data_IF_614292919418
#
_entry.id   IF_614292919418
#
_cell.length_a   1.000
_cell.length_b   1.000
_cell.length_c   1.000
_cell.angle_alpha   90.00
_cell.angle_beta   90.00
_cell.angle_gamma   90.00
#
_symmetry.space_group_name_H-M   'P 1'
#
loop_
_entity.id
_entity.type
_entity.pdbx_description
1 polymer ?
#
# COMPACT_ATOMS: atom_id res chain seq x y z
N UNK A 1 -35.10 7.86 9.19
CA UNK A 1 -35.27 6.64 9.59
C UNK A 1 -35.34 6.29 11.21
N UNK A 2 -35.92 5.58 12.21
CA UNK A 2 -35.48 5.16 13.05
C UNK A 2 -35.18 4.28 13.55
N UNK A 3 -35.37 3.21 12.29
CA UNK A 3 -34.81 1.84 11.63
C UNK A 3 -33.69 1.66 11.02
N UNK A 4 -32.80 0.98 11.30
CA UNK A 4 -31.49 0.90 10.13
C UNK A 4 -31.85 -1.02 9.36
N UNK A 5 -31.05 -0.75 8.63
CA UNK A 5 -30.79 -2.49 7.86
C UNK A 5 -29.58 -2.28 8.51
N UNK A 6 -29.49 -3.63 9.75
CA UNK A 6 -28.52 -4.04 10.12
C UNK A 6 -28.05 -5.42 9.33
N UNK A 7 -26.97 -5.34 8.67
CA UNK A 7 -26.32 -6.74 8.31
C UNK A 7 -25.50 -7.31 9.21
N UNK A 8 -24.61 -6.76 9.87
CA UNK A 8 -23.60 -7.58 11.21
C UNK A 8 -23.37 -7.06 11.91
N UNK A 9 -23.29 -7.44 13.36
CA UNK A 9 -23.03 -6.78 14.51
C UNK A 9 -21.51 -7.93 15.09
N UNK A 10 -20.55 -6.94 14.84
CA UNK A 10 -18.98 -7.25 15.60
C UNK A 10 -19.14 -7.48 16.93
N UNK A 11 -19.01 -8.01 17.73
CA UNK A 11 -18.90 -8.13 19.32
C UNK A 11 -17.47 -7.55 19.93
N UNK A 12 -16.90 -8.15 19.17
CA UNK A 12 -15.14 -7.43 19.65
C UNK A 12 -14.44 -7.16 18.24
N UNK A 13 -14.02 -6.14 18.34
CA UNK A 13 -13.42 -4.97 17.00
C UNK A 13 -11.98 -4.83 17.69
N UNK A 14 -11.00 -4.64 17.31
CA UNK A 14 -9.55 -4.20 17.56
C UNK A 14 -9.29 -2.93 16.29
N UNK A 15 -9.88 -3.16 15.23
CA UNK A 15 -9.78 -2.38 14.01
C UNK A 15 -10.15 -0.88 13.65
N UNK A 16 -11.97 -1.10 13.92
CA UNK A 16 -12.92 -0.19 14.27
C UNK A 16 -12.86 1.36 15.11
N UNK A 17 -11.53 1.31 15.35
CA UNK A 17 -11.32 2.47 16.22
C UNK A 17 -10.84 2.45 17.56
N UNK A 18 -10.12 3.31 18.31
CA UNK A 18 -9.50 2.64 19.79
C UNK A 18 -10.19 2.05 20.83
N UNK A 19 -9.09 0.69 21.48
CA UNK A 19 -10.01 -0.17 22.65
C UNK A 19 -10.49 -1.25 21.82
N UNK A 20 -11.59 -1.86 22.10
CA UNK A 20 -12.06 -3.00 21.97
C UNK A 20 -13.16 -2.25 21.70
N UNK A 21 -13.91 -2.80 20.76
CA UNK A 21 -15.55 -1.87 20.15
C UNK A 21 -16.15 -3.05 19.78
N UNK A 22 -17.61 -2.81 19.96
CA UNK A 22 -18.22 -3.73 18.67
C UNK A 22 -18.73 -2.43 17.66
N UNK A 23 -18.83 -3.47 16.31
CA UNK A 23 -18.59 -2.70 15.56
C UNK A 23 -19.96 -3.32 14.80
N UNK A 24 -20.96 -2.44 13.40
CA UNK A 24 -22.00 -2.48 13.77
C UNK A 24 -22.15 -2.09 12.57
N UNK A 25 -22.52 -2.70 11.20
CA UNK A 25 -22.22 -2.81 9.64
C UNK A 25 -23.56 -2.60 9.46
N UNK A 26 -24.34 -1.44 8.84
CA UNK A 26 -25.56 -1.21 8.26
C UNK A 26 -25.22 -1.51 6.49
N UNK A 27 -26.47 -1.48 5.63
CA UNK A 27 -26.33 -1.63 4.59
C UNK A 27 -26.92 -0.11 3.72
N UNK A 28 -27.04 0.02 2.47
CA UNK A 28 -27.32 0.78 1.83
C UNK A 28 -26.14 1.76 1.62
N UNK A 29 -25.21 2.24 0.83
CA UNK A 29 -24.37 3.47 0.30
C UNK A 29 -24.92 4.38 -0.90
N UNK A 30 -24.44 5.75 -0.74
CA UNK A 30 -24.90 6.11 -2.13
C UNK A 30 -23.64 5.97 -2.74
N UNK A 31 -22.46 5.58 -2.64
CA UNK A 31 -21.45 5.48 -3.29
C UNK A 31 -21.23 4.15 -3.69
N UNK A 32 -20.93 3.37 -5.11
CA UNK A 32 -20.80 2.40 -5.92
C UNK A 32 -18.95 1.95 -6.06
N UNK A 33 -18.46 2.04 -4.68
CA UNK A 33 -16.68 1.75 -4.85
C UNK A 33 -16.30 0.54 -5.53
N UNK A 34 -15.47 0.23 -6.94
CA UNK A 34 -15.19 -0.92 -6.99
C UNK A 34 -14.20 -1.77 -6.14
N UNK A 35 -13.76 -1.08 -5.22
CA UNK A 35 -12.77 -1.53 -4.37
C UNK A 35 -13.04 -1.27 -2.94
N UNK A 36 -14.59 -1.41 -2.20
CA UNK A 36 -14.96 -0.94 -1.41
C UNK A 36 -14.69 -2.50 -0.56
N UNK A 37 -14.63 -2.18 0.91
CA UNK A 37 -13.98 -3.20 1.74
C UNK A 37 -14.96 -4.29 2.40
N UNK A 38 -16.48 -3.61 2.14
CA UNK A 38 -17.74 -4.20 2.42
C UNK A 38 -18.80 -3.92 1.56
N UNK A 39 -18.26 -4.55 0.26
CA UNK A 39 -19.33 -4.56 -0.68
C UNK A 39 -20.38 -4.82 -1.51
N UNK A 40 -20.78 -6.01 -0.42
CA UNK A 40 -21.85 -6.56 0.23
C UNK A 40 -23.18 -5.42 0.99
N UNK A 41 -22.30 -4.10 1.61
CA UNK A 41 -22.94 -3.25 2.37
C UNK A 41 -23.34 -1.96 1.32
N UNK A 42 -23.31 -2.18 -0.18
CA UNK A 42 -23.45 -0.93 -0.96
C UNK A 42 -25.48 -1.23 -1.37
N UNK A 43 -25.81 -2.28 -1.99
CA UNK A 43 -27.02 -2.50 -1.76
C UNK A 43 -28.03 -3.04 -0.44
N UNK A 44 -29.13 -2.67 -0.19
CA UNK A 44 -30.39 -3.06 0.57
C UNK A 44 -31.10 -4.50 -0.13
N UNK A 45 -30.40 -5.47 0.14
CA UNK A 45 -30.94 -6.51 0.34
C UNK A 45 -32.50 -6.44 0.47
N UNK A 46 -33.41 -7.89 -0.14
CA UNK A 46 -35.32 -7.95 0.48
C UNK A 46 -34.73 -9.23 2.05
N UNK A 47 -35.69 -8.93 2.30
CA UNK A 47 -35.51 -10.16 3.52
C UNK A 47 -35.82 -11.64 2.58
N UNK A 48 -36.03 -11.44 1.42
CA UNK A 48 -36.39 -13.14 0.64
C UNK A 48 -34.87 -13.61 0.17
N UNK A 49 -33.92 -12.88 0.73
CA UNK A 49 -32.81 -14.04 -0.41
C UNK A 49 -32.34 -14.82 0.88
N UNK A 50 -32.32 -16.15 -0.03
CA UNK A 50 -32.12 -17.55 -0.18
C UNK A 50 -30.73 -17.70 0.20
N UNK A 51 -29.51 -16.58 0.42
CA UNK A 51 -28.53 -16.73 1.06
C UNK A 51 -28.25 -16.20 2.40
N UNK A 52 -27.72 -17.22 3.25
CA UNK A 52 -27.45 -16.39 4.79
C UNK A 52 -26.78 -15.49 4.54
N UNK A 53 -25.69 -15.21 3.90
CA UNK A 53 -24.53 -14.11 3.31
C UNK A 53 -25.68 -12.79 2.78
N UNK A 54 -26.43 -12.92 2.94
CA UNK A 54 -27.48 -11.34 2.57
C UNK A 54 -28.88 -11.14 3.03
N UNK A 55 -28.68 -11.90 4.68
CA UNK A 55 -30.52 -11.58 5.54
C UNK A 55 -30.11 -10.10 6.21
N UNK A 56 -30.61 -8.80 6.02
CA UNK A 56 -30.65 -8.09 7.04
C UNK A 56 -31.75 -8.33 8.01
N UNK A 57 -31.02 -7.30 8.79
CA UNK A 57 -32.37 -6.90 9.95
C UNK A 57 -32.41 -5.83 10.25
N UNK A 58 -33.82 -5.52 9.82
CA UNK A 58 -33.99 -3.78 10.12
C UNK A 58 -34.54 -3.64 11.69
N UNK A 59 -33.50 -2.72 12.22
CA UNK A 59 -33.58 -3.15 13.83
C UNK A 59 -33.53 -1.25 14.28
N UNK A 60 -34.59 -1.08 15.26
CA UNK A 60 -34.47 0.21 16.25
C UNK A 60 -32.58 0.30 17.00
N UNK A 61 -32.62 1.23 17.06
CA UNK A 61 -31.47 1.82 18.15
C UNK A 61 -31.82 0.67 19.54
N UNK A 62 -32.65 0.98 19.86
CA UNK A 62 -33.14 -0.49 21.12
C UNK A 62 -32.58 -1.23 21.05
N UNK A 63 -33.08 -2.37 19.93
CA UNK A 63 -32.95 -3.48 19.82
C UNK A 63 -31.39 -4.12 19.25
N UNK A 64 -30.94 -3.36 18.73
CA UNK A 64 -29.56 -3.11 18.20
C UNK A 64 -28.49 -3.11 19.60
N UNK A 65 -28.96 -2.20 20.56
CA UNK A 65 -28.77 -2.01 22.15
C UNK A 65 -28.49 -3.38 23.00
N UNK A 66 -29.80 -3.77 22.89
CA UNK A 66 -30.16 -4.91 24.03
C UNK A 66 -29.37 -6.17 22.92
N UNK A 67 -28.54 -6.51 21.94
CA UNK A 67 -28.15 -7.08 21.70
C UNK A 67 -26.47 -7.30 21.99
N UNK A 68 -26.49 -6.20 22.31
CA UNK A 68 -24.18 -5.81 22.47
C UNK A 68 -24.39 -5.56 24.49
N UNK A 69 -25.67 -5.52 24.64
CA UNK A 69 -25.60 -5.61 26.43
C UNK A 69 -24.75 -6.24 26.90
N UNK A 70 -24.70 -7.73 26.72
CA UNK A 70 -23.81 -8.64 26.88
C UNK A 70 -22.42 -8.03 27.04
N UNK A 71 -21.81 -7.54 26.13
CA UNK A 71 -20.90 -7.17 25.46
C UNK A 71 -20.34 -6.33 26.02
N UNK A 72 -21.30 -5.22 26.59
CA UNK A 72 -20.98 -3.78 27.47
C UNK A 72 -19.66 -3.96 28.54
N UNK A 73 -19.53 -5.08 28.97
CA UNK A 73 -18.21 -5.23 30.15
C UNK A 73 -16.75 -4.69 29.41
N UNK A 74 -16.91 -5.58 28.12
CA UNK A 74 -15.74 -5.94 27.45
C UNK A 74 -15.26 -4.88 26.44
N UNK A 75 -16.46 -4.13 26.33
CA UNK A 75 -16.08 -2.93 25.03
C UNK A 75 -15.50 -1.68 25.77
N UNK A 76 -15.27 -0.76 24.90
CA UNK A 76 -14.69 0.70 24.89
C UNK A 76 -15.78 1.35 24.44
N UNK A 77 -16.14 1.38 23.44
CA UNK A 77 -17.14 1.99 22.38
C UNK A 77 -18.00 0.95 21.48
N UNK A 78 -18.90 1.62 20.62
CA UNK A 78 -19.70 1.04 19.37
C UNK A 78 -19.00 2.06 18.53
N UNK A 79 -18.89 1.57 16.99
CA UNK A 79 -18.65 2.12 15.86
C UNK A 79 -19.49 1.58 15.00
N UNK A 80 -20.66 2.61 14.43
CA UNK A 80 -21.40 2.10 13.20
C UNK A 80 -20.56 2.40 11.72
N UNK A 81 -20.09 1.40 10.74
CA UNK A 81 -19.58 0.95 9.83
C UNK A 81 -20.73 0.47 8.65
N UNK A 82 -20.32 -0.31 7.84
CA UNK A 82 -20.81 -0.50 6.47
C UNK A 82 -21.18 -0.04 5.48
N UNK A 83 -22.19 0.18 4.48
CA UNK A 83 -22.29 1.13 3.56
C UNK A 83 -22.18 2.43 3.69
N UNK A 84 -23.19 3.27 4.03
CA UNK A 84 -22.82 4.86 3.81
C UNK A 84 -23.91 4.55 5.13
N UNK A 85 -23.40 4.43 6.82
CA UNK A 85 -23.94 4.60 7.93
C UNK A 85 -24.63 5.86 7.82
N UNK A 86 -24.33 6.91 7.71
CA UNK A 86 -24.60 8.69 7.96
C UNK A 86 -26.15 8.50 7.08
N UNK A 87 -26.20 7.78 6.22
CA UNK A 87 -28.03 7.38 5.48
C UNK A 87 -28.71 7.67 6.32
N UNK A 88 -28.62 7.32 7.91
CA UNK A 88 -29.55 6.79 8.89
C UNK A 88 -29.25 7.38 10.13
N UNK A 89 -29.51 8.96 9.97
CA UNK A 89 -28.76 9.72 11.27
C UNK A 89 -29.69 9.92 12.27
N UNK A 90 -30.76 9.71 12.19
CA UNK A 90 -31.60 9.39 13.67
C UNK A 90 -31.91 8.19 14.41
N UNK A 91 -31.14 6.83 13.67
CA UNK A 91 -30.71 5.88 14.12
C UNK A 91 -29.63 5.97 14.82
N UNK A 92 -28.40 6.35 14.56
CA UNK A 92 -27.34 6.42 14.85
C UNK A 92 -27.03 7.42 16.12
N UNK A 93 -28.01 8.64 16.27
CA UNK A 93 -27.95 9.68 17.49
C UNK A 93 -29.01 8.92 18.21
N UNK A 94 -30.23 8.14 18.38
CA UNK A 94 -30.40 6.83 19.08
C UNK A 94 -29.91 6.19 19.71
N UNK A 95 -28.85 5.25 19.10
CA UNK A 95 -27.94 4.15 19.64
C UNK A 95 -26.75 5.01 20.31
N UNK A 96 -26.44 5.98 19.68
CA UNK A 96 -25.51 6.74 21.01
C UNK A 96 -25.76 7.41 21.68
N UNK A 97 -26.93 7.79 22.17
CA UNK A 97 -27.33 8.27 22.96
C UNK A 97 -27.30 7.25 24.42
N UNK A 98 -28.16 5.62 23.83
CA UNK A 98 -27.88 4.36 24.55
C UNK A 98 -26.34 4.50 24.62
N UNK A 99 -25.77 4.05 24.28
CA UNK A 99 -24.15 3.65 24.11
C UNK A 99 -23.20 4.88 25.24
N UNK A 100 -23.64 6.64 25.04
CA UNK A 100 -23.26 6.92 25.87
C UNK A 100 -23.80 6.76 27.22
N UNK A 101 -24.87 6.77 27.81
CA UNK A 101 -25.55 6.03 29.29
C UNK A 101 -24.77 5.39 29.20
N UNK A 102 -24.23 4.01 28.72
CA UNK A 102 -23.22 2.78 29.24
C UNK A 102 -21.84 2.69 29.08
N UNK A 103 -21.57 4.35 29.25
CA UNK A 103 -20.34 4.74 29.39
C UNK A 103 -19.30 4.07 28.02
N UNK A 104 -19.77 4.15 26.96
CA UNK A 104 -19.56 3.94 25.80
C UNK A 104 -18.93 5.01 24.88
N UNK A 105 -17.96 5.02 24.44
CA UNK A 105 -17.76 6.11 23.15
C UNK A 105 -18.23 5.60 22.18
N UNK A 106 -18.56 6.46 21.19
CA UNK A 106 -19.43 6.33 20.10
C UNK A 106 -18.80 7.38 18.78
N UNK A 107 -18.14 6.40 17.71
CA UNK A 107 -17.42 6.50 16.47
C UNK A 107 -18.54 6.22 15.36
N UNK A 108 -18.64 6.89 14.21
CA UNK A 108 -18.88 6.92 12.83
C UNK A 108 -17.58 6.37 12.18
N UNK A 109 -17.90 5.81 11.24
CA UNK A 109 -17.04 5.37 9.88
C UNK A 109 -17.96 5.74 8.29
N UNK A 110 -17.41 6.33 7.77
CA UNK A 110 -18.20 7.41 6.77
C UNK A 110 -17.42 7.19 5.43
N UNK A 111 -18.31 7.71 4.85
CA UNK A 111 -17.41 7.88 2.97
C UNK A 111 -17.63 9.13 2.72
N UNK A 112 -17.87 10.23 3.75
CA UNK A 112 -17.42 11.63 4.02
C UNK A 112 -18.72 12.58 2.69
N UNK A 113 -19.63 11.79 2.51
CA UNK A 113 -20.12 12.42 1.44
C UNK A 113 -21.43 13.59 2.00
N UNK A 114 -21.99 13.01 3.15
CA UNK A 114 -22.98 13.94 3.95
C UNK A 114 -22.02 14.89 4.89
N UNK A 115 -22.55 15.94 4.54
CA UNK A 115 -22.59 17.25 5.62
C UNK A 115 -22.93 17.07 6.61
N UNK A 116 -22.02 17.00 7.76
CA UNK A 116 -22.47 16.48 9.31
C UNK A 116 -23.32 18.01 10.23
N UNK A 117 -22.47 19.09 9.51
CA UNK A 117 -23.30 20.28 9.78
C UNK A 117 -24.52 20.92 9.96
N UNK A 118 -25.23 19.72 9.23
CA UNK A 118 -27.12 19.63 9.16
C UNK A 118 -27.37 19.02 10.37
N UNK A 119 -26.27 17.75 10.99
CA UNK A 119 -27.23 17.37 12.19
C UNK A 119 -26.27 17.53 13.63
N UNK A 120 -26.37 18.93 13.90
CA UNK A 120 -25.79 19.32 14.97
C UNK A 120 -26.23 18.72 16.43
N UNK A 121 -27.33 17.91 16.28
CA UNK A 121 -27.34 16.46 17.72
C UNK A 121 -26.65 15.38 17.56
N UNK A 122 -26.89 14.97 16.39
CA UNK A 122 -26.26 13.66 16.28
C UNK A 122 -24.51 13.80 16.59
N UNK A 123 -23.99 15.01 16.34
CA UNK A 123 -22.46 15.22 16.77
C UNK A 123 -22.49 15.47 17.92
N UNK A 124 -23.09 15.90 18.97
CA UNK A 124 -23.36 16.22 20.19
C UNK A 124 -22.87 14.75 21.12
N UNK A 125 -23.84 13.97 20.44
CA UNK A 125 -23.35 12.35 21.02
C UNK A 125 -22.44 11.40 20.13
N UNK A 126 -21.50 11.64 19.18
CA UNK A 126 -21.07 11.46 18.47
C UNK A 126 -19.13 11.43 18.88
N UNK A 127 -18.72 10.82 19.31
CA UNK A 127 -17.06 11.02 19.94
C UNK A 127 -16.07 11.33 18.59
N UNK A 128 -16.14 10.94 17.56
CA UNK A 128 -15.30 10.89 16.35
C UNK A 128 -15.86 10.48 15.17
N UNK A 129 -15.49 11.03 14.30
CA UNK A 129 -16.23 10.47 12.82
C UNK A 129 -14.64 9.96 12.10
N UNK A 130 -14.37 8.54 11.94
CA UNK A 130 -13.41 8.49 10.95
C UNK A 130 -13.76 8.37 9.54
N UNK A 131 -13.54 9.64 8.59
CA UNK A 131 -13.83 9.71 7.17
C UNK A 131 -12.66 8.82 6.25
N UNK A 132 -13.83 7.53 5.31
CA UNK A 132 -12.75 6.89 4.88
C UNK A 132 -12.48 7.27 3.41
N UNK A 133 -11.93 8.12 3.63
CA UNK A 133 -11.02 9.20 2.22
C UNK A 133 -10.85 8.26 1.01
N UNK A 134 -11.72 8.31 0.54
CA UNK A 134 -11.59 7.64 -0.94
C UNK A 134 -10.62 8.19 -1.92
N UNK A 135 -11.65 9.62 -2.14
CA UNK A 135 -11.04 9.94 -3.49
C UNK A 135 -11.81 11.82 -3.02
N UNK A 136 -10.87 12.96 -2.96
CA UNK A 136 -11.35 14.27 -2.72
C UNK A 136 -11.97 15.32 -4.04
N UNK A 137 -11.72 14.12 -5.12
CA UNK A 137 -12.41 14.73 -6.80
C UNK A 137 -13.41 13.50 -7.22
N UNK A 138 -14.50 14.49 -7.64
CA UNK A 138 -15.43 13.39 -8.50
C UNK A 138 -14.95 12.46 -9.53
N UNK A 139 -13.93 13.71 -10.54
CA UNK A 139 -13.31 13.05 -10.98
C UNK A 139 -11.87 12.20 -11.02
N UNK A 140 -11.49 12.58 -10.62
CA UNK A 140 -10.23 11.75 -9.63
C UNK A 140 -10.65 10.58 -8.96
N UNK A 141 -11.95 10.12 -8.63
CA UNK A 141 -12.68 9.31 -8.16
C UNK A 141 -13.16 8.12 -9.23
N UNK A 142 -13.34 8.41 -10.70
CA UNK A 142 -12.83 7.66 -11.91
C UNK A 142 -12.12 7.56 -12.06
N UNK A 143 -10.90 8.07 -12.16
CA UNK A 143 -9.49 7.94 -12.41
C UNK A 143 -8.42 6.80 -11.22
N UNK A 144 -8.94 6.96 -10.03
CA UNK A 144 -8.31 5.74 -9.36
C UNK A 144 -8.99 4.82 -9.08
N UNK A 145 -9.42 3.62 -10.10
CA UNK A 145 -9.60 2.52 -10.23
C UNK A 145 -8.79 1.47 -10.48
N UNK A 146 -7.23 1.39 -10.42
CA UNK A 146 -6.17 0.55 -10.12
C UNK A 146 -4.74 0.68 -9.95
N UNK A 147 -4.61 0.01 -8.77
CA UNK A 147 -2.85 0.58 -8.36
C UNK A 147 -2.50 -1.68 -8.19
N UNK A 148 -1.93 -1.61 -8.31
CA UNK A 148 -1.28 -2.68 -8.37
C UNK A 148 -1.31 -3.93 -9.76
N UNK A 149 -0.40 -4.58 -10.03
CA UNK A 149 -0.51 -5.83 -10.76
C UNK A 149 -1.90 -6.66 -10.49
N UNK A 150 -1.92 -6.81 -9.56
CA UNK A 150 -3.03 -7.36 -9.07
C UNK A 150 -4.65 -6.75 -9.24
N UNK A 151 -4.84 -5.67 -10.15
CA UNK A 151 -5.98 -5.19 -10.51
C UNK A 151 -5.68 -5.16 -12.01
N UNK A 152 -5.12 -5.62 -12.96
CA UNK A 152 -4.99 -5.71 -14.18
C UNK A 152 -5.91 -6.39 -15.00
N UNK A 153 -6.17 -7.18 -14.42
CA UNK A 153 -7.31 -8.54 -15.35
C UNK A 153 -8.67 -7.63 -15.17
N UNK A 154 -9.46 -7.21 -13.91
CA UNK A 154 -10.22 -6.19 -13.75
C UNK A 154 -10.29 -5.07 -14.99
N UNK A 155 -9.23 -4.61 -14.85
CA UNK A 155 -9.18 -3.02 -14.92
C UNK A 155 -8.95 -3.09 -16.84
N UNK A 156 -8.29 -4.55 -17.62
CA UNK A 156 -8.96 -4.80 -18.74
C UNK A 156 -10.12 -4.97 -19.30
N UNK A 157 -10.95 -5.87 -18.13
CA UNK A 157 -12.45 -5.55 -18.49
C UNK A 157 -12.81 -4.66 -18.81
N UNK A 158 -12.84 -3.56 -17.59
CA UNK A 158 -13.44 -2.84 -17.62
C UNK A 158 -13.05 -1.59 -18.19
N UNK A 159 -12.04 -1.74 -19.17
CA UNK A 159 -11.87 -0.70 -20.38
C UNK A 159 -12.43 -1.24 -21.43
N UNK A 160 -12.21 -2.65 -21.80
CA UNK A 160 -13.35 -3.11 -22.66
C UNK A 160 -14.78 -2.68 -23.01
N UNK A 161 -15.36 -2.87 -21.76
CA UNK A 161 -16.65 -2.74 -21.49
C UNK A 161 -17.09 -0.97 -21.31
N UNK A 162 -16.09 -0.17 -21.27
CA UNK A 162 -16.34 1.46 -21.56
C UNK A 162 -15.52 1.82 -22.31
N UNK A 163 -15.28 1.66 -23.54
CA UNK A 163 -14.12 2.80 -24.61
C UNK A 163 -13.98 4.10 -24.64
N UNK A 164 -15.09 4.40 -23.81
CA UNK A 164 -15.11 6.27 -23.68
C UNK A 164 -14.27 6.99 -22.62
N UNK A 165 -14.34 5.86 -21.78
CA UNK A 165 -13.56 6.28 -20.23
C UNK A 165 -12.20 6.02 -20.76
N UNK A 166 -11.05 6.52 -19.86
CA UNK A 166 -9.86 6.77 -20.10
C UNK A 166 -9.48 5.97 -18.46
N UNK A 167 -8.35 4.91 -18.36
CA UNK A 167 -7.74 3.90 -17.14
C UNK A 167 -6.32 4.42 -17.36
N UNK A 168 -6.10 4.34 -16.19
CA UNK A 168 -4.52 4.37 -15.74
C UNK A 168 -4.04 3.03 -15.52
N UNK A 169 -3.11 2.03 -15.28
CA UNK A 169 -2.86 1.25 -14.68
C UNK A 169 -1.44 1.52 -14.00
N UNK A 170 -0.81 1.50 -12.94
CA UNK A 170 0.09 1.56 -12.32
C UNK A 170 1.06 -0.20 -12.28
N UNK A 171 2.36 0.04 -12.18
CA UNK A 171 3.03 -1.32 -12.30
C UNK A 171 2.77 -2.45 -12.99
N UNK A 172 2.12 -2.41 -14.12
CA UNK A 172 1.68 -3.22 -14.93
C UNK A 172 1.75 -2.72 -16.90
N UNK A 173 1.91 -3.27 -17.59
CA UNK A 173 1.57 -3.61 -18.79
C UNK A 173 1.30 -4.51 -19.24
N UNK A 174 0.46 -4.39 -20.32
CA UNK A 174 -0.50 -5.49 -21.15
C UNK A 174 0.61 -5.48 -22.32
N UNK A 175 1.46 -5.18 -23.33
CA UNK A 175 2.41 -5.55 -23.90
C UNK A 175 1.63 -5.45 -25.02
N UNK A 176 1.28 -6.48 -26.13
CA UNK A 176 0.52 -5.94 -27.58
C UNK A 176 -1.02 -6.17 -27.16
N UNK A 177 -1.60 -6.23 -26.35
CA UNK A 177 -2.99 -6.44 -25.71
C UNK A 177 -2.92 -5.39 -25.07
N UNK A 178 -2.49 -4.03 -25.09
CA UNK A 178 -2.81 -3.09 -24.34
C UNK A 178 -4.03 -2.14 -25.01
N UNK A 179 -5.17 -2.14 -24.62
CA UNK A 179 -5.84 -1.50 -25.17
C UNK A 179 -6.18 -0.05 -25.39
N UNK A 180 -6.97 0.85 -26.39
CA UNK A 180 -6.51 2.19 -26.78
C UNK A 180 -7.11 3.36 -25.67
N UNK A 181 -7.64 2.74 -24.79
CA UNK A 181 -8.08 3.72 -23.77
C UNK A 181 -7.48 3.68 -22.19
N UNK A 182 -6.19 2.50 -22.10
CA UNK A 182 -5.58 2.46 -21.05
C UNK A 182 -4.16 2.48 -21.16
N UNK A 183 -3.81 3.73 -19.90
CA UNK A 183 -2.28 3.95 -20.11
C UNK A 183 -1.11 3.37 -18.87
N UNK A 184 -0.63 2.71 -18.93
CA UNK A 184 0.29 1.65 -18.73
C UNK A 184 1.54 2.44 -17.76
N UNK A 185 1.45 2.84 -16.56
CA UNK A 185 2.68 3.50 -15.66
C UNK A 185 3.57 2.47 -15.30
N UNK A 186 4.68 2.48 -15.77
CA UNK A 186 5.73 1.11 -14.96
C UNK A 186 7.06 1.97 -14.63
N UNK A 187 7.79 1.31 -13.60
CA UNK A 187 9.33 1.94 -13.51
C UNK A 187 9.87 1.07 -13.67
N UNK A 188 11.44 1.61 -14.00
CA UNK A 188 12.95 1.06 -14.35
C UNK A 188 13.20 0.62 -13.00
N UNK A 189 12.44 0.36 -11.67
CA UNK A 189 12.98 -0.18 -10.15
C UNK A 189 14.08 -0.71 -9.97
N UNK A 190 14.72 -1.58 -11.32
CA UNK A 190 15.82 -1.96 -11.45
C UNK A 190 17.12 -1.02 -11.09
N UNK A 191 16.87 0.27 -11.33
CA UNK A 191 17.72 0.67 -11.55
C UNK A 191 18.28 1.45 -10.20
N UNK A 192 17.21 1.89 -9.45
CA UNK A 192 16.93 2.56 -8.03
C UNK A 192 17.79 1.25 -7.31
N UNK A 193 17.44 -0.52 -7.37
CA UNK A 193 17.79 -0.98 -7.04
C UNK A 193 19.15 -1.81 -7.06
N UNK A 194 19.96 -1.09 -8.53
CA UNK A 194 21.24 -1.38 -8.56
C UNK A 194 21.52 -0.10 -7.42
N UNK A 195 21.30 0.94 -7.26
CA UNK A 195 22.40 1.90 -6.62
C UNK A 195 21.93 1.54 -5.25
N UNK A 196 20.92 1.04 -4.88
CA UNK A 196 20.73 0.50 -2.99
C UNK A 196 21.36 -0.62 -3.02
N UNK A 197 22.23 -1.62 -4.28
CA UNK A 197 22.54 -2.71 -4.20
C UNK A 197 24.23 -2.66 -3.78
N UNK A 198 24.38 -1.58 -5.00
CA UNK A 198 26.28 -1.04 -4.89
C UNK A 198 26.40 -0.39 -3.38
N UNK A 199 25.42 0.47 -2.79
CA UNK A 199 25.68 1.24 -1.11
C UNK A 199 25.69 0.01 -0.64
N UNK A 200 24.81 -1.16 -0.39
CA UNK A 200 24.96 -2.20 0.84
C UNK A 200 25.64 -2.90 0.30
N UNK A 201 26.79 -2.98 -1.11
CA UNK A 201 28.16 -3.83 -0.72
C UNK A 201 29.40 -3.10 -0.29
N UNK A 202 29.28 -1.41 -0.50
CA UNK A 202 30.55 -0.75 -0.12
C UNK A 202 30.09 -0.42 1.39
N UNK A 203 28.86 -0.76 2.12
CA UNK A 203 28.34 -0.54 3.35
C UNK A 203 28.78 -1.45 4.45
N UNK A 204 28.58 -3.23 3.51
CA UNK A 204 29.07 -4.21 4.42
C UNK A 204 29.97 -4.37 5.38
N UNK A 205 30.49 -4.92 6.28
CA UNK A 205 31.23 -5.31 7.24
C UNK A 205 31.21 -6.73 7.26
N UNK A 206 30.32 -7.32 6.71
CA UNK A 206 29.95 -8.63 6.96
C UNK A 206 30.10 -9.64 5.63
N UNK A 207 30.37 -8.60 4.95
CA UNK A 207 30.27 -9.50 2.87
C UNK A 207 28.89 -10.66 3.03
N UNK A 208 28.10 -9.90 4.03
CA UNK A 208 26.52 -10.60 3.65
C UNK A 208 25.66 -9.65 3.52
N UNK A 209 25.05 -9.83 2.42
CA UNK A 209 23.82 -8.70 2.49
C UNK A 209 22.59 -9.76 1.87
N UNK A 210 21.39 -8.90 2.35
CA UNK A 210 20.31 -9.74 1.94
C UNK A 210 19.14 -8.85 1.06
N UNK A 211 17.98 -10.12 0.49
CA UNK A 211 16.95 -9.09 -0.28
C UNK A 211 15.88 -9.85 0.22
N UNK A 212 14.77 -9.04 0.56
CA UNK A 212 13.80 -9.87 1.13
C UNK A 212 12.55 -9.33 0.05
N UNK A 213 11.94 -10.45 -0.96
CA UNK A 213 10.65 -10.08 -2.02
C UNK A 213 9.57 -10.17 -1.33
N UNK A 214 8.61 -9.32 -1.66
CA UNK A 214 6.91 -9.53 -0.74
C UNK A 214 6.27 -10.95 -1.63
N UNK A 215 6.66 -10.72 -3.13
CA UNK A 215 6.23 -12.15 -3.80
C UNK A 215 6.56 -12.23 -5.10
N UNK A 216 6.42 -13.48 -5.65
CA UNK A 216 7.39 -13.73 -7.21
C UNK A 216 6.44 -12.77 -8.05
N UNK A 217 6.58 -11.98 -8.69
CA UNK A 217 6.21 -11.56 -10.13
C UNK A 217 7.72 -10.78 -10.59
N UNK A 218 7.01 -10.69 -12.21
CA UNK A 218 8.30 -9.96 -12.97
C UNK A 218 8.69 -8.76 -12.30
N UNK A 219 7.67 -7.41 -12.17
CA UNK A 219 8.32 -6.60 -11.21
C UNK A 219 8.81 -6.78 -10.04
N UNK A 220 8.94 -7.44 -9.08
CA UNK A 220 9.59 -8.24 -8.11
C UNK A 220 11.31 -9.05 -8.35
N UNK A 221 11.23 -9.12 -9.66
CA UNK A 221 12.06 -9.56 -10.62
C UNK A 221 13.35 -8.45 -10.56
N UNK A 222 12.68 -7.31 -11.55
CA UNK A 222 12.99 -6.58 -11.24
C UNK A 222 13.90 -5.71 -9.95
N UNK A 223 13.37 -5.38 -8.98
CA UNK A 223 14.05 -4.95 -7.86
C UNK A 223 15.29 -5.72 -7.49
N UNK A 224 14.89 -7.57 -7.56
CA UNK A 224 16.03 -8.50 -6.64
C UNK A 224 17.07 -8.47 -7.58
N UNK A 225 16.56 -8.33 -9.12
CA UNK A 225 18.24 -8.51 -9.83
C UNK A 225 19.08 -7.44 -9.78
N UNK A 226 18.30 -5.94 -9.78
CA UNK A 226 18.77 -4.44 -9.96
C UNK A 226 19.99 -4.71 -8.33
N UNK A 227 19.19 -5.37 -7.15
CA UNK A 227 19.78 -5.16 -6.28
C UNK A 227 21.30 -6.12 -5.79
N UNK A 228 20.94 -7.18 -6.64
CA UNK A 228 22.28 -8.22 -6.84
C UNK A 228 23.40 -7.85 -7.64
N UNK A 229 22.74 -7.15 -8.44
CA UNK A 229 24.13 -7.00 -9.46
C UNK A 229 24.71 -5.61 -9.16
N UNK A 230 23.66 -4.63 -8.43
CA UNK A 230 24.74 -3.39 -7.65
C UNK A 230 25.42 -4.05 -6.78
N UNK A 231 25.26 -4.89 -5.78
CA UNK A 231 26.16 -5.86 -4.76
C UNK A 231 27.24 -6.25 -5.43
N UNK A 232 27.37 -6.66 -6.62
CA UNK A 232 28.25 -7.59 -7.53
C UNK A 232 29.03 -6.35 -8.15
N UNK A 233 28.62 -5.62 -8.21
CA UNK A 233 29.45 -4.38 -8.95
C UNK A 233 30.19 -3.72 -7.42
N UNK A 234 29.75 -3.26 -6.54
CA UNK A 234 30.34 -3.30 -5.89
C UNK A 234 31.71 -4.15 -5.35
N UNK A 235 31.16 -5.21 -5.29
CA UNK A 235 31.90 -6.66 -5.07
C UNK A 235 33.29 -6.43 -5.92
N UNK A 236 33.07 -6.30 -7.55
CA UNK A 236 33.88 -6.15 -7.92
C UNK A 236 34.98 -5.36 -7.83
N UNK A 237 34.72 -4.07 -7.96
CA UNK A 237 35.10 -2.64 -7.50
C UNK A 237 36.49 -2.59 -6.31
N UNK A 238 35.62 -3.51 -5.01
CA UNK A 238 36.58 -3.68 -3.97
C UNK A 238 37.44 -5.26 -4.10
N UNK A 239 37.36 -5.82 -4.93
CA UNK A 239 38.15 -7.36 -5.26
C UNK A 239 37.84 -8.16 -3.91
N UNK A 240 36.51 -8.14 -3.56
CA UNK A 240 36.39 -9.22 -2.70
C UNK A 240 35.05 -9.64 -2.96
N UNK A 241 34.71 -10.64 -2.34
CA UNK A 241 33.00 -11.69 -2.67
C UNK A 241 32.16 -11.18 -1.69
N UNK A 242 31.01 -10.72 -2.20
CA UNK A 242 29.67 -10.53 -1.67
C UNK A 242 28.50 -11.41 -1.60
N UNK A 243 27.94 -12.12 -0.17
CA UNK A 243 27.25 -12.95 -0.35
C UNK A 243 25.91 -12.13 -0.23
N UNK A 244 24.63 -12.65 -1.11
CA UNK A 244 23.41 -11.81 -1.13
C UNK A 244 22.50 -13.21 -1.10
N UNK A 245 21.99 -13.27 -0.04
CA UNK A 245 20.91 -14.03 0.56
C UNK A 245 19.49 -13.18 0.36
N UNK A 246 18.83 -14.15 -0.61
CA UNK A 246 17.29 -13.72 -0.88
C UNK A 246 16.35 -14.72 -0.47
N UNK A 247 15.28 -14.09 0.19
CA UNK A 247 13.54 -14.49 1.18
C UNK A 247 12.90 -13.80 0.17
N UNK A 248 12.01 -14.75 -0.09
CA UNK A 248 10.68 -14.62 -0.44
C UNK A 248 9.36 -14.59 0.86
N UNK A 249 8.87 -13.27 1.11
CA UNK A 249 7.71 -13.56 2.10
C UNK A 249 6.66 -13.77 1.84
N UNK A 250 6.23 -14.14 0.71
CA UNK A 250 4.84 -14.87 -0.23
C UNK A 250 3.23 -13.55 0.64
N UNK A 251 4.22 -12.25 1.39
CA UNK A 251 2.66 -11.29 1.33
C UNK A 251 3.48 -10.02 1.37
N UNK A 252 2.84 -9.15 1.12
CA UNK A 252 2.69 -7.64 1.06
C UNK A 252 2.33 -6.87 2.33
N UNK A 253 1.44 -7.95 3.38
CA UNK A 253 0.70 -7.19 4.05
C UNK A 253 0.98 -7.63 5.86
N UNK A 254 2.03 -8.86 5.99
CA UNK A 254 2.74 -9.17 7.01
C UNK A 254 3.85 -9.01 7.73
N UNK A 255 3.53 -8.06 8.40
CA UNK A 255 4.51 -7.61 9.55
C UNK A 255 5.19 -8.77 10.32
N UNK A 256 4.47 -9.60 10.71
CA UNK A 256 5.06 -10.63 11.57
C UNK A 256 6.41 -11.23 10.62
N UNK A 257 5.54 -11.95 9.70
CA UNK A 257 6.29 -13.23 8.66
C UNK A 257 7.49 -12.17 8.23
N UNK A 258 7.76 -10.82 7.58
CA UNK A 258 8.88 -10.14 7.62
C UNK A 258 9.90 -10.18 8.85
N UNK A 259 9.57 -9.05 10.11
CA UNK A 259 10.04 -9.39 11.24
C UNK A 259 11.01 -11.12 11.76
N UNK A 260 10.30 -12.00 11.22
CA UNK A 260 10.95 -13.69 11.28
C UNK A 260 11.37 -13.85 10.38
N UNK A 261 11.82 -13.67 9.18
CA UNK A 261 12.43 -13.61 7.94
C UNK A 261 14.15 -12.87 8.38
N UNK A 262 13.39 -11.34 8.68
CA UNK A 262 15.02 -10.58 9.14
C UNK A 262 15.54 -10.91 10.18
N UNK A 263 14.96 -11.30 11.33
CA UNK A 263 15.58 -12.15 12.49
C UNK A 263 16.55 -13.46 12.24
N UNK A 264 16.31 -13.93 10.99
CA UNK A 264 17.16 -15.19 10.77
C UNK A 264 17.99 -15.01 9.85
N UNK A 265 17.74 -13.11 8.94
CA UNK A 265 19.08 -13.29 7.90
C UNK A 265 19.95 -12.62 9.12
N UNK A 266 19.76 -11.39 9.88
CA UNK A 266 20.54 -10.73 11.00
C UNK A 266 21.29 -12.13 11.68
N UNK A 267 20.36 -12.79 12.43
CA UNK A 267 21.29 -14.00 13.05
C UNK A 267 22.53 -14.99 12.15
N UNK A 268 21.62 -15.27 10.85
CA UNK A 268 22.84 -15.64 9.75
C UNK A 268 23.90 -14.94 9.60
N UNK A 269 23.67 -13.93 10.01
CA UNK A 269 25.10 -12.98 9.47
C UNK A 269 25.36 -11.78 8.44
N UNK A 270 23.92 -11.32 7.85
CA UNK A 270 23.72 -10.51 7.23
C UNK A 270 23.73 -9.09 8.29
N UNK A 271 24.11 -7.90 7.58
CA UNK A 271 24.18 -7.16 8.42
C UNK A 271 23.40 -5.59 7.52
N UNK A 272 22.99 -5.74 6.20
CA UNK A 272 22.00 -4.69 5.46
C UNK A 272 20.94 -6.02 4.81
N UNK A 273 20.12 -5.61 5.25
CA UNK A 273 18.43 -5.77 4.64
C UNK A 273 18.14 -4.81 3.37
N UNK A 274 17.51 -5.19 2.28
CA UNK A 274 16.43 -4.68 1.55
C UNK A 274 15.17 -5.08 1.23
N UNK A 275 14.60 -4.69 2.09
CA UNK A 275 12.88 -5.68 2.25
C UNK A 275 12.06 -5.12 1.11
N UNK A 276 12.37 -5.11 -0.95
CA UNK A 276 10.99 -4.85 -1.46
C UNK A 276 10.00 -5.39 -1.33
N UNK A 277 9.22 -5.40 -0.18
CA UNK A 277 7.72 -6.00 0.28
C UNK A 277 6.55 -5.33 1.28
N UNK A 278 6.69 -3.97 0.84
CA UNK A 278 5.49 -2.97 1.09
C UNK A 278 5.19 -3.39 2.60
N UNK A 279 3.97 -3.46 4.10
CA UNK A 279 3.53 -3.57 4.63
C UNK A 279 4.35 -4.89 5.42
N UNK A 280 4.70 -5.38 4.94
CA UNK A 280 5.85 -6.66 5.30
C UNK A 280 7.03 -6.48 5.98
N UNK A 281 7.63 -4.99 5.08
CA UNK A 281 8.77 -4.49 5.28
C UNK A 281 8.80 -3.75 6.24
N UNK A 282 7.50 -3.60 6.93
CA UNK A 282 7.83 -2.66 8.06
C UNK A 282 8.09 -3.66 9.48
N UNK A 283 7.86 -4.95 9.38
CA UNK A 283 8.83 -6.04 10.38
C UNK A 283 9.99 -6.17 10.39
N UNK A 284 10.95 -5.93 8.52
CA UNK A 284 12.12 -6.05 8.75
C UNK A 284 12.80 -5.01 9.39
N UNK A 285 12.34 -3.72 9.09
CA UNK A 285 12.59 -2.49 9.79
C UNK A 285 12.67 -2.46 11.18
N UNK A 286 11.64 -2.96 11.93
CA UNK A 286 11.29 -3.57 13.42
C UNK A 286 12.21 -4.41 13.80
N UNK A 287 12.69 -4.62 13.53
CA UNK A 287 13.89 -6.07 13.69
C UNK A 287 15.23 -5.57 13.46
N UNK A 288 15.50 -4.46 12.32
CA UNK A 288 16.66 -3.79 12.19
C UNK A 288 16.57 -3.00 13.33
N UNK A 289 16.07 -2.80 14.05
CA UNK A 289 16.14 -1.07 14.99
C UNK A 289 16.20 -2.68 16.38
N UNK A 290 15.67 -4.01 16.90
CA UNK A 290 16.13 -4.64 17.45
C UNK A 290 17.80 -4.83 17.55
N UNK A 291 18.37 -5.55 16.55
CA UNK A 291 19.49 -6.03 16.29
C UNK A 291 20.69 -4.66 16.21
N UNK A 292 20.21 -3.67 16.26
CA UNK A 292 21.27 -2.70 15.70
C UNK A 292 21.54 -2.83 14.69
N UNK A 293 21.11 -3.26 13.49
CA UNK A 293 21.44 -3.78 11.72
C UNK A 293 21.07 -2.52 10.88
N UNK A 294 21.63 -2.49 9.84
CA UNK A 294 21.16 -1.48 8.58
C UNK A 294 20.03 -2.39 7.91
N UNK A 295 18.60 -1.56 7.78
CA UNK A 295 17.74 -1.85 6.34
C UNK A 295 17.86 -0.39 5.35
N UNK A 296 17.25 -0.95 4.10
CA UNK A 296 17.10 -0.33 3.12
C UNK A 296 15.78 -0.16 3.11
N UNK A 297 15.16 1.22 2.61
CA UNK A 297 13.87 1.18 2.82
C UNK A 297 13.45 1.18 1.30
N UNK A 298 12.20 1.22 1.18
CA UNK A 298 11.28 1.04 -0.51
C UNK A 298 10.27 2.03 -0.31
N UNK A 299 9.90 2.36 -1.74
CA UNK A 299 9.14 3.51 -2.36
C UNK A 299 8.95 4.59 -2.05
N UNK A 300 8.79 4.74 -0.75
CA UNK A 300 9.17 6.45 -0.04
C UNK A 300 10.28 6.86 0.81
N UNK A 301 11.01 7.46 1.07
CA UNK A 301 11.92 7.71 1.94
C UNK A 301 11.29 7.14 3.23
N UNK A 302 11.91 6.26 3.90
CA UNK A 302 11.64 5.77 4.81
C UNK A 302 12.05 5.99 6.42
N UNK A 303 12.97 6.79 6.56
CA UNK A 303 14.24 7.15 7.42
C UNK A 303 13.42 7.65 8.57
N UNK A 304 12.47 8.37 8.80
CA UNK A 304 11.03 8.63 9.40
C UNK A 304 11.21 7.33 10.77
N UNK A 305 11.23 6.12 9.90
CA UNK A 305 10.58 4.77 10.82
C UNK A 305 11.42 4.25 11.73
N UNK A 306 13.13 4.54 11.35
CA UNK A 306 14.00 3.79 12.20
C UNK A 306 15.06 4.95 11.60
N UNK A 307 15.19 6.47 12.19
CA UNK A 307 16.00 7.09 11.98
C UNK A 307 17.81 6.71 12.28
N UNK A 308 17.64 6.05 12.92
CA UNK A 308 19.07 5.38 13.48
C UNK A 308 19.59 4.27 12.12
N UNK A 309 19.01 3.24 11.48
CA UNK A 309 18.87 2.01 11.32
C UNK A 309 18.80 1.81 9.56
N UNK A 310 17.82 2.76 9.10
CA UNK A 310 17.49 3.18 7.82
C UNK A 310 19.00 3.65 6.70
N UNK A 311 19.66 3.27 6.26
CA UNK A 311 20.92 3.52 5.86
C UNK A 311 20.57 4.21 4.45
N UNK A 312 19.74 4.16 3.86
CA UNK A 312 18.96 4.88 2.55
C UNK A 312 17.81 4.39 2.34
N UNK A 313 16.61 5.24 1.46
CA UNK A 313 15.60 3.82 0.60
C UNK A 313 15.62 4.03 -1.06
N UNK A 314 15.20 2.72 -1.86
CA UNK A 314 14.92 2.74 -2.70
C UNK A 314 13.32 3.26 -3.02
N UNK A 315 13.63 4.51 -4.04
CA UNK A 315 12.46 5.42 -3.94
C UNK A 315 11.91 4.93 -5.25
N UNK A 316 10.49 4.78 -5.36
CA UNK A 316 9.46 4.88 -6.48
C UNK A 316 8.60 6.05 -5.98
N UNK A 317 8.85 7.33 -7.35
CA UNK A 317 7.59 7.87 -7.01
C UNK A 317 6.35 8.04 -7.75
N UNK A 318 5.57 6.95 -6.81
CA UNK A 318 4.15 6.74 -7.54
C UNK A 318 2.80 7.82 -7.37
N UNK A 319 3.77 8.40 -6.45
CA UNK A 319 2.37 9.71 -6.21
C UNK A 319 2.81 10.58 -7.27
N UNK A 320 3.98 11.43 -7.52
CA UNK A 320 4.11 11.86 -8.45
C UNK A 320 3.98 11.60 -10.00
N UNK A 321 4.37 10.46 -10.24
CA UNK A 321 3.99 9.77 -11.88
C UNK A 321 2.45 9.60 -11.92
N UNK A 322 2.06 9.68 -10.87
CA UNK A 322 0.13 10.41 -10.94
C UNK A 322 -0.15 11.19 -11.35
N UNK A 323 0.50 11.87 -10.36
CA UNK A 323 0.45 13.55 -10.78
C UNK A 323 0.63 13.79 -11.95
N UNK A 324 1.37 13.16 -13.07
CA UNK A 324 1.79 13.80 -14.33
C UNK A 324 1.26 13.17 -15.16
N UNK A 325 0.43 12.08 -15.02
CA UNK A 325 -0.06 10.88 -15.81
C UNK A 325 -1.65 12.09 -15.97
N UNK A 326 -2.20 12.42 -14.38
CA UNK A 326 -3.35 13.29 -14.54
C UNK A 326 -3.29 14.45 -14.98
N UNK A 327 -2.49 15.15 -15.28
CA UNK A 327 -2.32 16.33 -15.97
C UNK A 327 -2.10 16.46 -17.36
N UNK A 328 -1.39 15.57 -17.67
CA UNK A 328 -1.41 15.33 -18.73
C UNK A 328 -2.58 14.90 -20.22
N UNK A 329 -3.45 14.09 -19.29
CA UNK A 329 -4.58 14.20 -19.69
C UNK A 329 -5.96 14.86 -19.77
N UNK A 330 -5.36 16.21 -18.51
CA UNK A 330 -6.07 17.40 -17.72
C UNK A 330 -6.00 18.48 -19.32
N UNK A 331 -4.50 18.68 -19.40
CA UNK A 331 -4.00 19.40 -20.69
C UNK A 331 -4.74 18.95 -21.77
N UNK A 332 -4.77 17.93 -22.12
CA UNK A 332 -5.79 16.95 -23.63
C UNK A 332 -4.87 16.21 -23.89
N UNK A 333 -3.70 15.83 -23.85
CA UNK A 333 -2.98 14.51 -24.52
C UNK A 333 -3.93 13.45 -23.91
N UNK A 334 -3.56 13.14 -25.68
CA UNK A 334 -4.32 11.68 -25.37
C UNK A 334 -3.00 10.64 -25.25
N UNK A 335 -3.39 10.05 -24.48
CA UNK A 335 -1.98 8.44 -23.47
C UNK A 335 -2.80 7.42 -23.97
N UNK A 336 -3.65 6.98 -24.50
CA UNK A 336 -4.22 5.74 -24.19
C UNK A 336 -3.37 4.91 -25.40
N UNK A 337 -3.70 3.80 -24.65
CA UNK A 337 -2.84 2.48 -24.87
C UNK A 337 -1.13 2.93 -25.12
N UNK A 338 -0.21 3.91 -24.45
CA UNK A 338 0.65 4.00 -24.43
C UNK A 338 1.46 3.39 -23.01
N UNK A 339 2.70 2.87 -23.32
CA UNK A 339 2.82 2.57 -21.78
C UNK A 339 4.36 3.35 -21.71
N UNK A 340 4.25 4.53 -20.64
CA UNK A 340 4.79 5.06 -20.03
C UNK A 340 5.83 4.92 -18.90
N UNK A 341 7.03 4.66 -19.55
CA UNK A 341 8.25 4.11 -18.40
C UNK A 341 8.68 5.46 -17.43
N UNK A 342 8.98 5.04 -16.19
CA UNK A 342 9.59 6.11 -15.04
C UNK A 342 10.87 5.66 -14.62
N UNK A 343 11.49 5.82 -14.85
CA UNK A 343 13.37 5.69 -14.28
C UNK A 343 13.64 6.37 -13.74
N UNK A 344 15.18 6.36 -13.13
CA UNK A 344 16.37 7.64 -12.77
C UNK A 344 16.04 9.20 -13.58
N UNK A 345 16.55 9.06 -15.03
CA UNK A 345 16.22 9.97 -15.56
C UNK A 345 15.17 11.00 -15.85
N UNK A 346 13.97 10.64 -15.67
CA UNK A 346 12.45 11.04 -15.75
C UNK A 346 12.30 11.26 -14.19
N UNK A 347 12.95 10.90 -13.13
CA UNK A 347 12.62 10.99 -11.53
C UNK A 347 11.43 10.19 -10.93
N UNK A 348 11.46 9.50 -11.87
CA UNK A 348 10.18 7.97 -11.47
C UNK A 348 10.71 6.90 -10.43
N UNK A 349 12.34 6.81 -10.27
CA UNK A 349 12.85 6.34 -8.99
C UNK A 349 14.14 7.17 -8.76
N UNK A 350 14.50 6.41 -7.65
CA UNK A 350 15.70 7.28 -7.07
C UNK A 350 16.12 6.81 -6.05
N UNK A 351 16.93 7.33 -4.99
CA UNK A 351 17.50 7.28 -3.38
C UNK A 351 17.41 9.11 -3.03
N UNK A 352 16.98 9.05 -1.53
CA UNK A 352 16.77 10.15 -0.82
C UNK A 352 17.74 11.59 -1.35
N UNK A 353 17.49 12.25 -1.25
CA UNK A 353 19.36 13.51 -1.29
C UNK A 353 19.40 13.49 -0.07
N UNK A 354 18.82 13.31 1.25
CA UNK A 354 19.14 12.95 2.84
C UNK A 354 19.35 11.91 2.76
N UNK A 355 20.25 11.55 3.03
CA UNK A 355 21.02 10.13 4.15
C UNK A 355 21.70 10.30 5.04
N UNK A 356 21.55 10.51 6.16
CA UNK A 356 22.50 11.11 7.54
C UNK A 356 23.11 9.98 8.11
N UNK A 357 22.95 8.48 7.85
CA UNK A 357 23.67 7.07 8.18
C UNK A 357 24.52 6.57 7.09
N UNK A 358 24.34 7.28 6.22
CA UNK A 358 25.22 7.09 4.88
C UNK A 358 26.99 7.76 5.01
N UNK A 359 27.84 6.97 4.40
CA UNK A 359 28.94 7.77 4.26
C UNK A 359 28.95 8.66 3.23
N UNK A 360 29.29 10.12 3.38
CA UNK A 360 29.30 10.53 2.44
C UNK A 360 29.95 10.35 0.80
N UNK A 361 30.81 9.48 1.38
CA UNK A 361 31.88 8.69 0.08
C UNK A 361 31.27 8.09 -0.94
N UNK A 362 30.47 7.26 -0.10
CA UNK A 362 29.66 6.05 -0.66
C UNK A 362 28.18 6.55 -1.30
N UNK A 363 27.55 8.03 -0.55
CA UNK A 363 26.96 8.73 -1.61
C UNK A 363 27.45 9.80 -2.86
N UNK A 364 28.63 10.14 -2.72
CA UNK A 364 29.74 10.19 -3.88
C UNK A 364 29.10 9.48 -4.94
N UNK A 365 29.51 8.07 -4.50
CA UNK A 365 29.77 6.93 -5.29
C UNK A 365 28.37 6.55 -6.48
N UNK A 366 27.45 6.64 -5.46
CA UNK A 366 26.49 5.99 -5.59
C UNK A 366 25.69 7.23 -6.68
N UNK A 367 25.80 8.42 -6.41
CA UNK A 367 25.64 9.29 -7.87
C UNK A 367 26.42 9.26 -9.06
N UNK A 368 27.61 8.73 -8.77
CA UNK A 368 28.55 8.51 -10.20
C UNK A 368 28.23 7.30 -10.86
N UNK A 369 27.06 6.09 -9.87
CA UNK A 369 26.41 4.80 -10.85
C UNK A 369 25.22 5.70 -11.41
N UNK A 370 24.42 6.26 -10.58
CA UNK A 370 23.69 7.21 -10.78
C UNK A 370 23.54 7.43 -12.36
N UNK A 371 24.64 8.42 -12.38
CA UNK A 371 24.59 9.04 -13.88
C UNK A 371 24.83 8.23 -14.73
N UNK A 372 25.86 6.85 -14.72
CA UNK A 372 26.15 5.73 -15.47
C UNK A 372 25.02 5.61 -15.93
N UNK A 373 24.11 4.56 -15.18
CA UNK A 373 22.80 4.24 -15.63
C UNK A 373 21.58 5.09 -16.26
N UNK A 374 21.95 6.19 -16.11
CA UNK A 374 20.94 7.49 -16.46
C UNK A 374 21.83 8.01 -18.03
N UNK A 375 23.11 7.92 -17.95
CA UNK A 375 24.13 8.31 -19.57
C UNK A 375 23.65 6.59 -20.51
N UNK A 376 23.41 5.48 -19.66
CA UNK A 376 23.20 4.12 -20.31
C UNK A 376 24.96 3.50 -20.87
N UNK A 377 25.43 4.01 -19.70
CA UNK A 377 26.75 2.87 -19.93
C UNK A 377 26.70 1.82 -18.66
N UNK A 378 25.82 1.91 -17.92
CA UNK A 378 25.43 1.28 -17.12
C UNK A 378 23.83 0.19 -17.12
N UNK A 379 23.54 -0.70 -17.60
CA UNK A 379 21.79 -1.02 -18.05
C UNK A 379 22.12 -2.13 -16.92
N UNK A 380 20.72 -1.73 -15.57
CA UNK A 380 21.07 -2.52 -14.65
C UNK A 380 19.79 -4.03 -14.98
N UNK A 381 20.24 -5.02 -14.78
CA UNK A 381 19.57 -6.50 -15.69
C UNK A 381 17.86 -6.10 -14.75
N UNK A 382 17.00 -6.60 -15.18
CA UNK A 382 15.80 -6.72 -15.00
C UNK A 382 15.11 -8.27 -15.64
N UNK A 383 15.81 -8.87 -15.58
CA UNK A 383 15.93 -10.77 -15.23
C UNK A 383 16.46 -11.95 -15.21
N UNK A 384 16.87 -12.69 -14.85
CA UNK A 384 17.96 -13.84 -15.05
C UNK A 384 18.51 -13.87 -16.20
N UNK A 385 18.20 -13.74 -17.60
CA UNK A 385 19.13 -14.03 -18.54
C UNK A 385 19.99 -12.66 -18.65
N UNK A 386 19.53 -11.50 -18.01
CA UNK A 386 20.21 -9.76 -18.27
C UNK A 386 20.87 -9.73 -17.12
N UNK A 387 20.86 -10.46 -16.10
CA UNK A 387 21.58 -10.97 -15.11
C UNK A 387 22.75 -11.71 -15.12
N UNK A 388 23.33 -12.82 -15.91
CA UNK A 388 23.74 -13.95 -16.16
C UNK A 388 24.68 -12.80 -17.31
N UNK A 389 24.28 -12.03 -18.45
CA UNK A 389 24.70 -11.64 -19.38
C UNK A 389 25.90 -10.06 -18.24
N UNK A 390 24.59 -9.62 -17.66
CA UNK A 390 25.36 -8.41 -16.80
C UNK A 390 26.93 -9.38 -15.81
N UNK A 391 26.91 -10.15 -15.45
CA UNK A 391 27.78 -10.91 -14.78
C UNK A 391 28.95 -11.43 -15.85
N UNK A 392 28.96 -11.76 -16.70
CA UNK A 392 29.76 -12.02 -17.75
C UNK A 392 30.59 -11.15 -18.19
N UNK A 393 30.07 -9.77 -18.26
CA UNK A 393 30.61 -8.50 -19.07
C UNK A 393 31.50 -7.93 -17.39
N UNK A 394 30.87 -8.20 -15.90
CA UNK A 394 31.94 -7.66 -15.09
C UNK A 394 32.98 -8.08 -14.84
N UNK A 395 33.22 -9.78 -15.58
CA UNK A 395 34.52 -10.15 -15.50
C UNK A 395 35.45 -9.53 -15.50
#
# INVERSE_FOLDING_TARGET
>A
MKIAPVRRIIPNSLVDGPGNRTAIFLQGCNLRCDYCHNPETQKIYSYESSDANSQIRWMTAEEVFNEIDKDIPFIRGITLSGGECTLYPQFIKELFILGKKAGLSCLIDSNGTIDFSLYPDLMEVCDGVMLDVKAWDKNKFKVLRGIGFNTADPLAASAKMNPELSYAIVDHEYGDDILPNVICAVFDVEEASFIVGYIAGLTTETNKVAYIGGMRSPVMDLFEYGFKSGVDYAAKELGKEIQVEVQIAESFTDAAKGKAIAASLYSGGCDVIFPAAGATGNGVIEQAIEDDKWVIGVDRDQLYLAPDNILTSALKHVGAVTKDISKRVVDGEDLGGQVIKYGLANGGVGIPENNPNMDPQVYEKAMEIQKLIIDGEIDPPHNEETYQNFLNNLQ
#
